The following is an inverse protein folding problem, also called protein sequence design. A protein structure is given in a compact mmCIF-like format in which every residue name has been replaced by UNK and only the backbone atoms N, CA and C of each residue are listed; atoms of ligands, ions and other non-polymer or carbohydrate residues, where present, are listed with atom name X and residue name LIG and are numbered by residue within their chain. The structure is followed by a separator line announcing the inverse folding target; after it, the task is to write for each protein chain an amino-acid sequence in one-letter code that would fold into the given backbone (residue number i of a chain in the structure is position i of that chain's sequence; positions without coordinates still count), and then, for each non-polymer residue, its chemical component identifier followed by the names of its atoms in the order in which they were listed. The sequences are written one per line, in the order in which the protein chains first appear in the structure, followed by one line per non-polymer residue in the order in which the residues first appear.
data_IF_527046095858
#
_entry.id   IF_527046095858
#
_cell.length_a   1.000
_cell.length_b   1.000
_cell.length_c   1.000
_cell.angle_alpha   90.00
_cell.angle_beta   90.00
_cell.angle_gamma   90.00
#
_symmetry.space_group_name_H-M   'P 1'
#
loop_
_entity.id
_entity.type
_entity.pdbx_description
1 polymer ?
#
# COMPACT_ATOMS: atom_id res chain seq x y z
N UNK A 1 35.00 0.16 6.33
CA UNK A 1 34.69 -0.55 5.11
C UNK A 1 33.63 -1.51 5.32
N UNK A 2 32.41 -1.00 5.19
CA UNK A 2 31.38 -2.04 5.18
C UNK A 2 30.47 -1.96 4.18
N UNK A 3 30.00 -2.81 2.90
CA UNK A 3 29.69 -3.33 1.74
C UNK A 3 28.82 -4.60 2.34
N UNK A 4 27.63 -4.04 1.42
CA UNK A 4 27.05 -5.18 0.54
C UNK A 4 25.64 -5.73 1.75
N UNK A 5 24.43 -5.21 1.82
CA UNK A 5 23.20 -5.49 1.87
C UNK A 5 22.42 -4.87 1.42
N UNK A 6 21.13 -5.68 0.51
CA UNK A 6 21.10 -7.00 0.62
C UNK A 6 20.72 -7.32 -0.84
N UNK A 7 20.68 -6.21 -1.70
CA UNK A 7 20.60 -6.46 -3.51
C UNK A 7 21.61 -5.64 -4.33
N UNK A 8 21.50 -5.86 -5.17
CA UNK A 8 22.19 -5.12 -6.85
C UNK A 8 22.02 -3.59 -6.91
N UNK A 9 22.05 -2.99 -5.54
CA UNK A 9 21.87 -1.16 -5.53
C UNK A 9 22.29 -1.11 -7.04
N UNK A 10 21.39 -0.59 -7.63
CA UNK A 10 21.70 0.01 -9.07
C UNK A 10 21.56 1.47 -8.94
N UNK A 11 22.91 2.56 -9.46
CA UNK A 11 21.89 4.04 -9.60
C UNK A 11 21.31 3.91 -10.88
N UNK A 12 20.64 5.25 -10.88
CA UNK A 12 19.27 5.01 -12.22
C UNK A 12 20.55 5.04 -13.36
N UNK A 13 21.41 5.88 -13.63
CA UNK A 13 22.68 5.58 -14.97
C UNK A 13 22.59 4.23 -15.21
N UNK A 14 22.95 3.12 -14.41
CA UNK A 14 23.52 1.90 -14.15
C UNK A 14 22.05 1.68 -14.68
N UNK A 15 21.63 1.11 -14.07
CA UNK A 15 20.12 0.18 -14.51
C UNK A 15 19.34 0.79 -16.17
N UNK A 16 19.26 1.79 -16.27
CA UNK A 16 19.05 2.32 -17.90
C UNK A 16 20.06 1.66 -18.54
N UNK A 17 21.43 1.53 -18.86
CA UNK A 17 22.16 0.77 -19.13
C UNK A 17 22.23 -1.17 -19.43
N UNK A 18 21.10 -1.30 -18.13
CA UNK A 18 21.04 -2.71 -18.22
C UNK A 18 19.83 -3.64 -18.70
N UNK A 19 19.12 -2.00 -18.90
CA UNK A 19 17.33 -2.64 -19.44
C UNK A 19 17.16 -2.95 -20.29
N UNK A 20 17.75 -2.50 -21.72
CA UNK A 20 17.67 -3.24 -22.92
C UNK A 20 18.64 -4.88 -23.32
N UNK A 21 19.35 -5.16 -22.10
CA UNK A 21 19.95 -6.63 -22.02
C UNK A 21 18.84 -7.27 -21.09
N UNK A 22 18.09 -6.91 -20.26
CA UNK A 22 17.45 -7.77 -19.72
C UNK A 22 15.84 -7.67 -20.43
N UNK A 23 15.65 -6.65 -20.69
CA UNK A 23 14.25 -6.59 -21.64
C UNK A 23 14.41 -6.85 -23.08
N UNK A 24 14.92 -7.12 -23.82
CA UNK A 24 15.30 -6.97 -25.11
C UNK A 24 14.80 -8.44 -26.03
N UNK A 25 14.53 -9.73 -25.01
CA UNK A 25 13.52 -10.52 -25.61
C UNK A 25 12.12 -10.58 -25.93
N UNK A 26 11.84 -9.23 -25.10
CA UNK A 26 10.39 -8.89 -24.74
C UNK A 26 10.14 -8.30 -26.34
N UNK A 27 8.65 -8.50 -26.81
CA UNK A 27 7.48 -8.42 -27.34
C UNK A 27 7.56 -6.93 -27.55
N UNK A 28 8.18 -6.05 -26.56
CA UNK A 28 8.12 -4.30 -26.21
C UNK A 28 9.30 -4.08 -25.47
N UNK A 29 10.78 -4.07 -25.94
CA UNK A 29 11.85 -4.31 -25.06
C UNK A 29 11.91 -2.69 -24.77
N UNK A 30 12.67 -2.27 -23.55
CA UNK A 30 12.56 -1.33 -22.71
C UNK A 30 14.17 -0.75 -22.87
N UNK A 31 14.00 0.75 -22.78
CA UNK A 31 15.01 1.18 -22.94
C UNK A 31 14.93 2.86 -22.31
N UNK A 32 16.32 3.60 -21.98
CA UNK A 32 16.64 5.13 -21.41
C UNK A 32 15.16 5.88 -21.93
N UNK A 33 15.12 5.67 -23.48
CA UNK A 33 13.89 6.74 -24.10
C UNK A 33 12.61 6.64 -23.20
N UNK A 34 12.17 4.92 -23.26
CA UNK A 34 10.68 4.60 -23.14
C UNK A 34 10.81 4.38 -21.78
N UNK A 35 11.33 4.00 -20.81
CA UNK A 35 11.22 3.85 -19.28
C UNK A 35 10.31 4.88 -19.12
N UNK A 36 9.62 4.20 -17.79
CA UNK A 36 8.53 4.71 -16.92
C UNK A 36 9.54 5.78 -16.31
N UNK A 37 9.07 7.49 -16.35
CA UNK A 37 9.75 8.34 -15.90
C UNK A 37 9.53 9.08 -14.59
N UNK A 38 8.20 7.86 -14.01
CA UNK A 38 7.86 8.10 -12.51
C UNK A 38 9.72 6.60 -11.90
N UNK A 39 10.24 6.37 -12.24
CA UNK A 39 11.19 5.57 -11.41
C UNK A 39 12.33 6.72 -11.24
N UNK A 40 12.57 7.28 -12.54
CA UNK A 40 13.67 8.51 -12.20
C UNK A 40 12.96 9.56 -10.76
N UNK A 41 11.77 9.91 -10.82
CA UNK A 41 10.62 10.76 -10.35
C UNK A 41 11.16 10.32 -9.13
N UNK A 42 10.75 9.53 -8.23
CA UNK A 42 10.82 8.75 -7.22
C UNK A 42 11.80 8.91 -7.06
N UNK A 43 13.37 7.92 -7.46
CA UNK A 43 14.73 8.71 -7.40
C UNK A 43 14.83 9.70 -7.02
N UNK A 44 14.75 11.08 -7.67
CA UNK A 44 14.78 12.21 -7.28
C UNK A 44 14.07 13.09 -6.34
N UNK A 45 12.58 12.30 -5.55
CA UNK A 45 11.90 12.69 -4.75
C UNK A 45 12.13 12.27 -3.30
N UNK A 46 12.91 11.09 -3.08
CA UNK A 46 13.63 10.44 -2.10
C UNK A 46 15.02 9.80 -2.10
N UNK A 47 15.80 10.78 -1.65
CA UNK A 47 17.30 11.07 -1.25
C UNK A 47 17.57 9.89 -1.23
N UNK A 48 17.55 9.15 -0.14
CA UNK A 48 18.47 7.45 -0.17
C UNK A 48 17.67 6.58 -0.69
N UNK A 49 17.07 6.78 -1.31
CA UNK A 49 16.32 5.80 -2.73
C UNK A 49 17.38 5.06 -3.45
N UNK A 50 16.82 3.38 -3.95
CA UNK A 50 17.52 2.88 -4.32
C UNK A 50 17.16 2.01 -5.10
N UNK A 51 17.81 1.25 -6.69
CA UNK A 51 17.17 0.27 -7.40
C UNK A 51 17.41 -0.82 -7.07
N UNK A 52 16.33 -1.69 -5.99
CA UNK A 52 16.40 -2.60 -5.14
C UNK A 52 16.57 -4.00 -5.68
N UNK A 53 16.21 -4.21 -7.46
CA UNK A 53 15.51 -5.44 -7.69
C UNK A 53 14.97 -4.83 -9.30
N UNK A 54 15.30 -5.42 -10.19
CA UNK A 54 14.95 -5.69 -11.78
C UNK A 54 13.96 -7.29 -12.08
N UNK A 55 13.21 -6.81 -12.14
CA UNK A 55 12.11 -7.91 -12.97
C UNK A 55 11.73 -8.35 -14.59
N UNK A 56 10.96 -8.86 -14.92
CA UNK A 56 10.96 -9.16 -16.48
C UNK A 56 9.91 -7.64 -16.90
N UNK A 57 9.35 -7.07 -16.12
CA UNK A 57 8.73 -6.17 -16.83
C UNK A 57 8.32 -4.66 -15.84
N UNK A 58 9.52 -4.58 -14.53
CA UNK A 58 8.88 -3.76 -13.42
C UNK A 58 10.56 -3.67 -13.08
N UNK A 59 10.71 -2.48 -11.91
CA UNK A 59 11.40 -2.41 -10.62
C UNK A 59 11.37 -1.89 -9.48
N UNK A 60 12.08 -2.64 -8.32
CA UNK A 60 11.66 -2.93 -7.40
C UNK A 60 12.13 -1.46 -6.58
N UNK A 61 12.09 -0.53 -5.94
CA UNK A 61 12.57 0.85 -5.60
C UNK A 61 12.63 0.98 -4.01
N UNK A 62 13.77 0.83 -3.45
CA UNK A 62 13.79 0.87 -2.20
C UNK A 62 13.71 2.76 -2.09
N UNK A 63 12.55 3.27 -0.97
CA UNK A 63 12.48 4.99 -1.07
C UNK A 63 12.96 5.23 0.47
N UNK A 64 13.05 3.96 1.30
CA UNK A 64 13.69 4.71 2.49
C UNK A 64 14.27 3.13 2.97
N UNK A 65 14.44 2.81 4.13
CA UNK A 65 15.30 1.63 4.54
C UNK A 65 13.94 0.75 5.18
N UNK A 66 12.60 0.93 5.18
CA UNK A 66 11.55 0.34 5.74
C UNK A 66 10.50 0.04 4.01
N UNK A 67 10.69 1.28 3.07
CA UNK A 67 9.55 0.98 2.03
C UNK A 67 9.79 1.07 1.23
N UNK A 68 9.64 0.44 0.00
CA UNK A 68 9.28 0.18 -1.68
C UNK A 68 8.13 0.83 -2.06
N UNK A 69 8.60 0.27 -3.28
CA UNK A 69 7.80 1.02 -4.85
C UNK A 69 8.22 -0.01 -5.45
N UNK A 70 7.07 -1.00 -6.07
CA UNK A 70 7.80 -1.63 -7.37
C UNK A 70 6.55 -0.67 -8.53
N UNK A 71 7.94 -0.44 -9.57
CA UNK A 71 7.43 0.22 -10.59
C UNK A 71 7.81 -0.33 -12.37
N UNK A 72 6.44 -0.25 -13.00
CA UNK A 72 6.85 -0.81 -14.10
C UNK A 72 7.14 -0.05 -14.92
N UNK A 73 8.15 -0.76 -15.69
CA UNK A 73 8.98 -0.21 -16.78
C UNK A 73 8.55 0.98 -18.09
N UNK A 74 7.02 0.52 -18.64
CA UNK A 74 6.60 1.27 -19.06
C UNK A 74 5.40 2.18 -18.31
N UNK A 75 5.18 3.06 -19.18
CA UNK A 75 4.03 3.92 -18.65
C UNK A 75 2.50 2.99 -19.31
N UNK A 76 1.63 3.11 -18.06
CA UNK A 76 0.88 2.21 -18.15
C UNK A 76 0.87 0.53 -18.68
N UNK A 77 2.12 0.09 -18.22
CA UNK A 77 2.27 -1.04 -18.93
C UNK A 77 1.14 -2.17 -17.62
N UNK A 78 0.26 -2.79 -18.18
CA UNK A 78 -0.14 -3.82 -17.32
C UNK A 78 -0.17 -5.25 -17.37
N UNK A 79 1.09 -5.10 -16.82
CA UNK A 79 1.31 -6.78 -15.84
C UNK A 79 2.31 -6.02 -15.43
N UNK A 80 2.63 -6.47 -13.64
CA UNK A 80 3.55 -6.89 -13.16
C UNK A 80 3.90 -8.47 -12.83
N UNK A 81 3.65 -9.16 -13.00
CA UNK A 81 3.59 -10.55 -12.92
C UNK A 81 4.18 -10.48 -11.54
N UNK A 82 3.72 -11.54 -10.90
CA UNK A 82 4.18 -12.40 -9.59
C UNK A 82 5.42 -12.17 -9.03
N UNK A 83 5.11 -11.31 -7.64
CA UNK A 83 6.01 -10.87 -6.67
C UNK A 83 6.17 -12.00 -5.82
N UNK A 84 5.32 -12.82 -5.02
CA UNK A 84 5.36 -13.94 -4.19
C UNK A 84 6.55 -14.88 -3.98
N UNK A 85 7.02 -15.20 -4.91
CA UNK A 85 8.09 -16.31 -5.26
C UNK A 85 9.17 -15.56 -4.79
N UNK A 86 9.50 -13.91 -5.23
CA UNK A 86 10.67 -13.52 -5.22
C UNK A 86 10.68 -13.37 -4.04
N UNK A 87 9.96 -12.29 -2.84
CA UNK A 87 9.80 -12.63 -1.57
C UNK A 87 9.87 -13.27 -0.86
N UNK A 88 9.14 -14.66 -1.19
CA UNK A 88 9.43 -15.75 -0.49
C UNK A 88 11.19 -16.10 -0.11
N UNK A 89 11.73 -15.87 -1.31
CA UNK A 89 13.24 -16.25 -1.16
C UNK A 89 14.12 -14.63 -0.32
N UNK A 90 13.38 -13.74 0.43
CA UNK A 90 14.06 -12.47 0.92
C UNK A 90 13.50 -12.76 2.23
N UNK A 91 13.24 -13.95 2.40
CA UNK A 91 12.81 -14.12 3.93
C UNK A 91 11.64 -13.51 4.43
N UNK A 92 11.07 -12.65 3.93
CA UNK A 92 9.66 -12.33 4.23
C UNK A 92 8.33 -12.66 4.15
N UNK A 93 7.53 -12.46 5.16
CA UNK A 93 6.23 -13.14 5.45
C UNK A 93 5.13 -11.97 5.49
N UNK A 94 4.27 -12.46 4.77
CA UNK A 94 2.84 -11.83 4.54
C UNK A 94 2.21 -11.35 5.92
N UNK A 95 1.11 -10.08 6.05
CA UNK A 95 0.99 -9.84 7.30
C UNK A 95 0.15 -10.86 7.96
N UNK A 96 -0.71 -11.36 6.87
CA UNK A 96 -1.61 -12.74 6.90
C UNK A 96 -0.85 -13.62 8.00
N UNK A 97 0.07 -14.66 7.16
CA UNK A 97 1.08 -15.48 8.22
C UNK A 97 1.46 -15.01 9.21
N UNK A 98 2.29 -13.23 9.56
CA UNK A 98 2.63 -12.75 10.62
C UNK A 98 1.46 -12.79 11.86
N UNK A 99 1.04 -12.50 11.46
CA UNK A 99 -0.30 -11.97 12.24
C UNK A 99 -0.97 -13.88 13.23
N UNK A 100 -1.05 -14.49 12.42
CA UNK A 100 -1.12 -15.86 12.47
C UNK A 100 -0.24 -16.74 13.28
N UNK A 101 1.04 -16.44 13.02
CA UNK A 101 1.93 -16.81 13.74
C UNK A 101 2.17 -16.55 15.38
N UNK A 102 2.45 -18.27 16.12
CA UNK A 102 3.12 -17.45 17.33
C UNK A 102 4.86 -17.51 17.30
N UNK A 103 5.38 -16.41 16.38
CA UNK A 103 6.15 -15.81 16.15
C UNK A 103 6.87 -14.86 17.58
N UNK A 104 8.00 -14.23 17.92
CA UNK A 104 8.48 -13.34 18.69
C UNK A 104 7.02 -12.29 18.96
N UNK A 105 7.49 -11.83 19.61
CA UNK A 105 6.02 -10.59 20.43
C UNK A 105 6.17 -9.71 19.39
N UNK A 106 4.47 -8.99 18.82
CA UNK A 106 4.55 -8.35 17.76
C UNK A 106 4.98 -6.73 18.01
N UNK A 107 5.52 -5.94 17.09
CA UNK A 107 5.88 -4.51 17.20
C UNK A 107 4.34 -4.02 17.81
N UNK A 108 4.77 -2.55 18.52
CA UNK A 108 3.44 -1.59 18.49
C UNK A 108 2.48 -1.76 17.38
N UNK A 109 1.16 -1.80 17.38
CA UNK A 109 0.67 -1.70 16.05
C UNK A 109 1.06 -0.20 15.18
N UNK A 110 0.89 0.57 15.88
CA UNK A 110 1.37 2.33 15.88
C UNK A 110 2.30 2.55 14.86
N UNK A 111 3.30 1.87 15.22
CA UNK A 111 4.83 1.36 14.00
C UNK A 111 4.24 0.80 12.77
N UNK A 112 3.48 -0.46 12.07
CA UNK A 112 3.25 -0.42 11.06
C UNK A 112 1.82 0.28 10.19
N UNK A 113 1.21 1.04 11.27
CA UNK A 113 0.04 1.63 10.70
C UNK A 113 0.63 3.03 10.50
N UNK A 114 1.76 3.33 10.99
CA UNK A 114 2.35 4.81 10.48
C UNK A 114 3.44 4.07 8.91
N UNK A 115 4.21 2.97 9.10
CA UNK A 115 4.81 2.33 7.20
C UNK A 115 4.06 2.25 6.53
N UNK A 116 2.90 2.18 6.72
CA UNK A 116 1.85 1.43 6.04
C UNK A 116 1.28 2.97 5.23
N UNK A 117 0.80 3.61 6.04
CA UNK A 117 0.43 5.13 6.30
C UNK A 117 1.44 6.02 5.24
N UNK A 118 2.65 5.71 5.41
CA UNK A 118 3.73 6.15 4.79
C UNK A 118 4.20 6.23 3.15
N UNK A 119 3.41 4.89 2.89
CA UNK A 119 3.87 4.16 1.77
C UNK A 119 2.32 4.61 1.10
N UNK A 120 1.29 4.50 1.74
CA UNK A 120 0.47 5.12 0.95
C UNK A 120 -0.28 6.46 0.32
N UNK A 121 0.68 7.19 1.52
CA UNK A 121 0.28 8.37 1.32
C UNK A 121 1.87 8.68 0.19
N UNK A 122 2.68 8.17 0.23
CA UNK A 122 3.94 8.28 -1.19
C UNK A 122 2.89 7.88 -2.93
N UNK A 123 2.14 6.66 -2.88
CA UNK A 123 1.69 6.71 -3.94
C UNK A 123 0.42 8.09 -3.95
N UNK A 124 -0.58 8.37 -2.92
CA UNK A 124 -1.06 9.45 -3.21
C UNK A 124 -0.45 10.64 -3.95
N UNK A 125 0.35 11.20 -2.99
CA UNK A 125 1.35 12.17 -3.33
C UNK A 125 2.03 12.01 -4.94
N UNK A 126 1.70 11.21 -5.95
CA UNK A 126 2.25 10.91 -7.31
C UNK A 126 0.88 10.60 -7.82
N UNK A 127 0.09 10.81 -7.34
CA UNK A 127 -1.12 10.57 -8.43
C UNK A 127 -2.15 9.01 -8.32
N UNK A 128 -1.78 8.34 -7.30
CA UNK A 128 -2.13 7.42 -7.43
C UNK A 128 -2.41 6.77 -6.29
N UNK A 129 -3.98 5.55 -6.08
CA UNK A 129 -4.33 4.58 -5.20
C UNK A 129 -3.27 3.57 -5.67
N UNK A 130 -3.15 2.27 -4.48
CA UNK A 130 -2.88 1.21 -4.46
C UNK A 130 -3.99 0.71 -4.91
N UNK A 131 -5.41 0.54 -4.37
CA UNK A 131 -6.37 0.03 -5.02
C UNK A 131 -6.57 -1.63 -4.43
N UNK A 132 -5.73 -2.42 -4.13
CA UNK A 132 -6.01 -3.55 -3.64
C UNK A 132 -5.07 -3.84 -2.26
N UNK A 133 -5.08 -2.93 -1.11
CA UNK A 133 -4.52 -3.04 -0.10
C UNK A 133 -5.40 -4.33 1.05
N UNK A 134 -4.38 -5.22 0.84
CA UNK A 134 -5.49 -6.48 1.59
C UNK A 134 -4.12 -7.17 2.43
N UNK A 135 -4.39 -8.35 3.36
CA UNK A 135 -3.26 -8.26 4.08
C UNK A 135 -2.56 -9.32 3.58
N UNK A 136 -2.57 -10.18 2.35
CA UNK A 136 -1.41 -10.42 1.61
C UNK A 136 -0.83 -9.49 0.16
N UNK A 137 -1.09 -8.23 0.26
CA UNK A 137 -0.43 -7.30 -0.46
C UNK A 137 0.45 -6.78 0.58
N UNK A 138 0.57 -7.20 1.60
CA UNK A 138 1.37 -6.47 2.92
C UNK A 138 2.42 -7.50 3.19
N UNK A 139 3.90 -6.94 3.68
CA UNK A 139 4.64 -7.89 4.41
C UNK A 139 5.44 -7.11 4.93
N UNK A 140 5.87 -7.87 6.29
CA UNK A 140 6.69 -7.79 7.01
C UNK A 140 7.87 -8.39 6.99
N UNK A 141 9.56 -7.90 7.47
CA UNK A 141 10.59 -8.09 7.48
C UNK A 141 10.88 -9.46 8.75
N UNK A 142 12.05 -9.47 8.66
CA UNK A 142 12.31 -10.48 9.98
C UNK A 142 12.27 -9.33 11.21
N UNK A 143 12.91 -7.82 10.98
CA UNK A 143 13.16 -6.98 12.00
C UNK A 143 11.72 -6.41 12.32
N UNK A 144 10.48 -7.27 11.80
CA UNK A 144 9.48 -6.26 12.31
C UNK A 144 9.33 -5.26 11.14
N UNK A 145 9.41 -4.66 10.00
CA UNK A 145 9.12 -3.62 9.78
C UNK A 145 8.35 -3.89 8.21
N UNK A 146 7.54 -2.91 7.97
CA UNK A 146 6.32 -3.00 7.12
C UNK A 146 6.44 -2.59 5.45
N UNK A 147 5.69 -3.55 5.33
CA UNK A 147 5.94 -3.34 3.29
C UNK A 147 4.77 -3.35 2.54
N UNK A 148 4.18 -2.53 1.68
CA UNK A 148 3.43 -3.01 1.04
C UNK A 148 3.69 -3.33 -0.32
N UNK A 149 3.12 -3.99 -0.93
CA UNK A 149 3.42 -4.96 -2.24
C UNK A 149 2.27 -5.22 -3.24
N UNK A 150 2.78 -5.33 -4.67
CA UNK A 150 1.30 -5.74 -5.28
C UNK A 150 0.91 -4.54 -6.02
N UNK A 151 1.30 -4.03 -6.92
CA UNK A 151 0.82 -2.75 -7.07
C UNK A 151 0.31 -2.89 -8.51
N UNK A 152 -0.15 -4.12 -8.73
CA UNK A 152 -0.50 -4.61 -10.35
C UNK A 152 -2.03 -3.88 -10.20
N UNK A 153 -3.00 -3.89 -9.33
CA UNK A 153 -4.54 -3.19 -8.42
C UNK A 153 -4.31 -1.72 -9.01
N UNK A 154 -2.98 -0.85 -9.08
CA UNK A 154 -3.13 0.29 -8.63
C UNK A 154 -3.39 1.53 -9.59
N UNK A 155 -4.00 2.49 -9.36
CA UNK A 155 -5.16 3.44 -10.36
C UNK A 155 -4.50 4.39 -10.12
N UNK A 156 -4.48 5.44 -11.45
CA UNK A 156 -4.46 6.93 -10.82
C UNK A 156 -5.65 7.56 -9.75
N UNK A 157 -5.62 8.49 -9.11
CA UNK A 157 -6.81 9.07 -8.17
C UNK A 157 -7.90 9.38 -9.93
N UNK A 158 -8.91 9.30 -9.30
CA UNK A 158 -10.39 9.07 -10.31
C UNK A 158 -9.99 8.18 -11.48
N UNK A 159 -9.74 7.27 -11.59
CA UNK A 159 -10.46 6.08 -12.35
C UNK A 159 -10.99 5.37 -11.71
N UNK A 160 -11.77 4.44 -12.18
CA UNK A 160 -12.94 3.31 -12.01
C UNK A 160 -12.16 2.09 -11.09
N UNK A 161 -12.51 1.91 -9.47
CA UNK A 161 -11.92 0.69 -9.00
C UNK A 161 -13.38 0.04 -8.80
N UNK A 162 -13.08 -1.47 -10.21
CA UNK A 162 -13.96 -2.68 -10.30
C UNK A 162 -13.51 -3.80 -9.65
N UNK A 163 -12.43 -3.53 -8.90
CA UNK A 163 -12.05 -4.90 -8.26
C UNK A 163 -11.33 -4.67 -7.37
N UNK A 164 -12.03 -5.54 -6.00
CA UNK A 164 -11.57 -6.04 -4.67
C UNK A 164 -12.24 -6.44 -3.93
N UNK A 165 -11.78 -7.38 -2.89
CA UNK A 165 -11.78 -8.24 -2.09
C UNK A 165 -12.17 -7.47 -0.60
N UNK A 166 -13.60 -8.07 0.19
CA UNK A 166 -14.30 -7.84 1.35
C UNK A 166 -13.21 -8.36 2.48
N UNK A 167 -13.50 -7.87 3.29
CA UNK A 167 -13.78 -6.46 3.80
C UNK A 167 -12.39 -5.41 3.64
N UNK A 168 -11.94 -5.33 2.68
CA UNK A 168 -11.28 -3.82 2.37
C UNK A 168 -11.98 -3.35 1.16
N UNK A 169 -12.27 -3.65 0.55
CA UNK A 169 -13.02 -2.26 -0.79
C UNK A 169 -14.84 -2.42 -0.09
N UNK A 170 -15.20 -1.16 -0.03
CA UNK A 170 -16.82 -1.00 -0.29
C UNK A 170 -17.54 -0.82 -1.18
N UNK A 171 -18.67 -1.42 -1.29
CA UNK A 171 -19.75 -1.40 -2.25
C UNK A 171 -20.32 0.33 -2.34
N UNK A 172 -20.92 0.77 -3.48
CA UNK A 172 -21.14 1.86 -4.00
C UNK A 172 -22.80 1.55 -3.10
N UNK A 173 -23.92 2.19 -2.73
CA UNK A 173 -24.77 1.67 -2.46
C UNK A 173 -25.91 2.09 -3.54
N UNK A 174 -27.07 1.57 -4.17
CA UNK A 174 -27.91 1.86 -5.20
C UNK A 174 -28.45 3.19 -4.92
N UNK A 175 -28.63 4.03 -3.85
CA UNK A 175 -28.70 4.99 -3.07
C UNK A 175 -27.77 6.20 -3.61
N UNK A 176 -27.04 5.90 -3.38
CA UNK A 176 -25.54 6.90 -4.22
C UNK A 176 -25.59 6.97 -5.08
N UNK A 177 -25.95 6.04 -6.05
CA UNK A 177 -25.70 5.81 -7.53
C UNK A 177 -26.48 6.51 -7.99
N UNK A 178 -26.37 8.10 -7.93
CA UNK A 178 -27.00 8.96 -8.66
C UNK A 178 -27.29 10.67 -9.08
N UNK A 179 -25.48 10.55 -9.80
CA UNK A 179 -24.98 11.22 -10.00
C UNK A 179 -23.35 11.32 -10.53
N UNK A 180 -22.54 10.26 -10.22
CA UNK A 180 -21.67 10.15 -11.20
C UNK A 180 -21.58 8.60 -11.48
N UNK A 181 -20.64 8.24 -12.68
CA UNK A 181 -20.21 7.50 -13.13
C UNK A 181 -18.91 7.20 -12.19
N UNK A 182 -19.04 6.10 -11.46
CA UNK A 182 -17.41 5.33 -10.73
C UNK A 182 -17.65 3.44 -11.05
N UNK A 183 -16.64 2.75 -11.14
CA UNK A 183 -16.44 1.88 -10.86
C UNK A 183 -17.02 1.05 -9.45
N UNK A 184 -17.45 -0.28 -9.40
CA UNK A 184 -18.50 -1.55 -8.68
C UNK A 184 -18.16 -0.46 -6.87
N UNK A 185 -16.77 -0.25 -6.79
CA UNK A 185 -15.93 0.15 -5.37
C UNK A 185 -16.04 1.83 -5.15
N UNK A 186 -16.43 2.82 -6.41
CA UNK A 186 -16.13 3.49 -6.26
C UNK A 186 -15.04 4.47 -7.49
N UNK A 187 -14.35 5.74 -7.34
CA UNK A 187 -13.23 5.91 -7.70
C UNK A 187 -12.31 6.27 -7.40
N UNK A 188 -11.09 5.42 -7.43
CA UNK A 188 -9.95 5.11 -6.79
C UNK A 188 -9.34 6.66 -5.89
N UNK A 189 -9.45 6.80 -4.67
CA UNK A 189 -9.28 8.10 -4.17
C UNK A 189 -8.74 7.77 -2.62
N UNK A 190 -8.31 8.42 -2.04
CA UNK A 190 -8.42 8.60 -0.53
C UNK A 190 -9.24 8.13 0.47
N UNK A 191 -10.85 8.19 0.16
CA UNK A 191 -11.57 7.76 0.69
C UNK A 191 -11.74 5.91 0.60
N UNK A 192 -11.47 5.41 -0.65
CA UNK A 192 -11.21 3.88 -0.76
C UNK A 192 -10.11 3.79 -0.15
N UNK A 193 -8.91 3.98 -0.11
CA UNK A 193 -7.58 3.75 0.71
C UNK A 193 -7.90 3.94 2.15
N UNK A 194 -8.19 4.72 2.76
CA UNK A 194 -8.48 4.96 4.11
C UNK A 194 -9.51 3.69 4.47
N UNK A 195 -10.64 3.39 3.36
CA UNK A 195 -11.36 2.70 3.92
C UNK A 195 -10.45 1.02 4.27
N UNK A 196 -9.96 0.99 3.05
CA UNK A 196 -9.02 -0.43 3.00
C UNK A 196 -8.12 -0.61 4.44
N UNK A 197 -7.47 0.82 4.34
CA UNK A 197 -6.41 0.62 5.63
C UNK A 197 -7.16 0.91 6.94
N UNK A 198 -8.11 1.18 7.33
CA UNK A 198 -8.93 1.22 8.41
C UNK A 198 -9.15 0.09 8.71
N UNK A 199 -9.44 -1.30 7.49
CA UNK A 199 -10.33 -2.57 7.58
C UNK A 199 -8.53 -3.40 7.69
N UNK A 200 -7.24 -2.84 7.44
CA UNK A 200 -6.37 -3.40 7.79
C UNK A 200 -5.93 -3.30 9.18
N UNK A 201 -5.81 -2.19 9.97
CA UNK A 201 -6.01 -1.51 11.32
C UNK A 201 -6.61 -2.20 12.17
N UNK A 202 -7.78 -2.90 11.94
CA UNK A 202 -8.70 -3.62 12.93
C UNK A 202 -8.14 -4.86 12.64
N UNK A 203 -7.63 -5.44 11.06
CA UNK A 203 -6.89 -7.17 11.58
C UNK A 203 -5.56 -6.84 12.42
N UNK A 204 -4.70 -6.02 12.10
CA UNK A 204 -3.12 -5.98 12.97
C UNK A 204 -3.61 -5.76 14.78
N UNK A 205 -4.46 -5.05 15.02
CA UNK A 205 -5.39 -5.11 16.65
C UNK A 205 -5.66 -5.96 16.63
N UNK A 206 -6.93 -6.51 16.12
CA UNK A 206 -7.61 -8.23 16.67
C UNK A 206 -6.95 -9.04 16.28
N UNK A 207 -6.22 -9.33 15.37
CA UNK A 207 -5.77 -10.75 14.72
C UNK A 207 -6.75 -11.23 13.70
N UNK A 208 -8.23 -11.03 13.77
CA UNK A 208 -9.26 -11.93 13.31
C UNK A 208 -9.69 -10.49 11.79
N UNK A 209 -10.05 -10.84 10.58
CA UNK A 209 -10.70 -9.75 9.75
C UNK A 209 -11.57 -8.84 10.12
N UNK A 210 -12.10 -7.87 9.72
CA UNK A 210 -13.33 -7.32 10.19
C UNK A 210 -14.51 -8.03 9.63
N UNK A 211 -15.21 -8.05 10.52
CA UNK A 211 -17.09 -8.91 10.27
C UNK A 211 -16.71 -10.50 10.26
N UNK A 212 -15.59 -10.72 10.41
CA UNK A 212 -15.22 -12.60 10.27
C UNK A 212 -16.12 -13.07 10.67
N UNK A 213 -16.87 -14.49 9.91
CA UNK A 213 -18.10 -15.12 10.36
C UNK A 213 -19.25 -14.71 9.19
N UNK A 214 -19.15 -13.08 9.44
CA UNK A 214 -20.34 -12.54 8.83
C UNK A 214 -20.29 -12.98 6.97
N UNK A 215 -21.31 -13.45 6.11
CA UNK A 215 -21.07 -13.44 4.96
C UNK A 215 -22.51 -13.14 4.10
N UNK A 216 -22.13 -12.95 2.46
CA UNK A 216 -23.27 -12.63 1.80
C UNK A 216 -23.94 -11.25 1.94
N UNK A 217 -25.27 -10.98 1.77
CA UNK A 217 -25.59 -9.89 1.64
C UNK A 217 -25.20 -9.08 2.97
N UNK A 218 -25.72 -9.44 3.59
CA UNK A 218 -25.37 -8.66 5.69
C UNK A 218 -23.98 -8.48 5.52
N UNK A 219 -22.72 -8.84 5.16
CA UNK A 219 -21.61 -8.73 4.64
C UNK A 219 -21.39 -7.01 4.16
N UNK A 220 -21.85 -7.27 2.45
CA UNK A 220 -22.13 -5.97 1.59
C UNK A 220 -23.03 -5.19 2.66
N UNK A 221 -23.90 -5.39 3.00
CA UNK A 221 -25.17 -3.90 3.70
C UNK A 221 -23.95 -3.47 4.83
N UNK A 222 -23.58 -4.48 5.71
CA UNK A 222 -22.52 -3.65 6.72
C UNK A 222 -21.54 -2.97 6.34
N UNK A 223 -20.67 -3.16 5.10
CA UNK A 223 -19.59 -2.29 4.10
C UNK A 223 -20.19 -1.42 3.88
N UNK A 224 -20.99 -1.59 3.21
CA UNK A 224 -21.96 -0.26 2.29
C UNK A 224 -22.51 0.82 3.13
N UNK A 225 -22.89 0.43 4.09
CA UNK A 225 -23.48 1.54 5.27
C UNK A 225 -22.36 2.33 6.48
N UNK A 226 -20.94 1.37 6.17
CA UNK A 226 -19.77 1.89 6.74
C UNK A 226 -20.15 1.32 8.45
N UNK A 227 -21.32 0.95 8.45
CA UNK A 227 -21.47 0.00 9.97
C UNK A 227 -19.63 -0.87 10.53
N UNK A 228 -19.32 0.41 11.07
CA UNK A 228 -17.98 -0.23 12.14
C UNK A 228 -18.59 -1.14 13.19
N UNK A 229 -17.76 -2.00 13.84
CA UNK A 229 -17.98 -2.81 15.45
C UNK A 229 -17.93 -1.69 16.39
N UNK A 230 -18.30 -1.86 17.72
CA UNK A 230 -18.61 -1.46 18.22
C UNK A 230 -17.04 -1.72 19.40
N UNK A 231 -16.63 -0.35 19.55
CA UNK A 231 -15.16 -0.53 19.89
C UNK A 231 -15.04 0.65 21.20
N UNK A 232 -14.51 0.84 22.03
CA UNK A 232 -13.60 1.52 23.21
C UNK A 232 -12.94 3.06 21.98
N UNK A 233 -13.85 4.08 22.33
CA UNK A 233 -13.29 4.99 21.18
C UNK A 233 -11.76 6.37 22.71
N UNK A 234 -11.97 6.00 23.84
CA UNK A 234 -10.86 6.77 24.07
C UNK A 234 -9.08 5.92 24.00
N UNK A 235 -9.68 4.60 23.57
CA UNK A 235 -8.04 4.21 22.52
C UNK A 235 -8.10 4.61 21.05
N UNK A 236 -6.92 5.68 21.36
CA UNK A 236 -6.37 6.63 19.97
C UNK A 236 -6.83 5.66 18.43
N UNK A 237 -6.17 4.36 18.80
CA UNK A 237 -6.09 3.16 17.90
C UNK A 237 -7.54 2.78 17.34
N UNK A 238 -8.67 2.40 18.19
CA UNK A 238 -9.74 2.48 17.75
C UNK A 238 -10.59 3.52 17.11
N UNK A 239 -10.13 4.46 17.61
CA UNK A 239 -10.65 6.20 16.66
C UNK A 239 -10.13 5.80 15.86
N UNK A 240 -9.22 6.17 15.46
CA UNK A 240 -8.05 6.06 14.23
C UNK A 240 -9.04 4.40 13.40
N UNK A 241 -9.50 3.60 13.78
CA UNK A 241 -10.08 2.95 12.69
C UNK A 241 -11.29 3.00 12.10
N UNK A 242 -12.26 4.25 13.18
CA UNK A 242 -13.27 4.35 13.23
C UNK A 242 -13.58 5.55 11.96
N UNK A 243 -12.38 6.43 12.58
CA UNK A 243 -12.26 7.73 11.60
C UNK A 243 -11.95 7.46 10.20
N UNK A 244 -10.75 6.30 9.63
CA UNK A 244 -10.44 5.55 8.18
C UNK A 244 -11.98 5.16 7.51
N UNK A 245 -12.79 4.91 8.62
CA UNK A 245 -13.96 3.99 7.95
C UNK A 245 -15.32 4.62 7.71
N UNK A 246 -15.10 5.82 8.69
CA UNK A 246 -16.37 6.80 8.44
C UNK A 246 -15.57 7.51 6.90
N UNK A 247 -14.65 7.99 6.83
CA UNK A 247 -14.15 9.35 5.64
C UNK A 247 -13.96 10.07 6.33
N UNK A 248 -13.01 10.35 7.65
CA UNK A 248 -12.97 11.71 8.43
C UNK A 248 -12.10 12.34 7.91
N UNK A 249 -11.12 11.90 6.98
CA UNK A 249 -9.78 12.71 6.42
C UNK A 249 -10.34 12.48 4.93
N UNK A 250 -9.99 13.62 4.59
CA UNK A 250 -9.65 14.01 3.03
C UNK A 250 -8.39 13.18 2.54
N UNK A 251 -7.60 12.85 3.11
CA UNK A 251 -6.17 12.63 2.35
C UNK A 251 -5.78 11.61 2.96
N UNK A 252 -4.79 10.39 2.64
CA UNK A 252 -3.64 9.51 3.77
C UNK A 252 -3.49 10.24 4.43
N UNK A 253 -1.99 11.43 3.41
CA UNK A 253 -0.79 12.26 3.91
C UNK A 253 -1.82 13.15 5.70
N UNK A 254 -2.93 13.19 5.25
CA UNK A 254 -3.55 14.24 6.92
C UNK A 254 -3.39 12.94 7.89
N UNK A 255 -4.14 11.75 7.83
CA UNK A 255 -4.16 11.08 8.31
C UNK A 255 -2.61 10.44 9.18
N UNK A 256 -1.47 9.97 7.95
CA UNK A 256 -0.37 10.38 8.89
C UNK A 256 0.25 11.08 9.42
N UNK A 257 0.08 12.17 9.27
CA UNK A 257 0.48 14.00 10.15
C UNK A 257 -0.25 14.04 11.13
N UNK A 258 -1.68 13.00 11.32
CA UNK A 258 -2.18 13.24 12.71
C UNK A 258 -1.59 12.14 13.85
N UNK A 259 -0.99 11.19 13.09
CA UNK A 259 0.01 10.41 13.86
C UNK A 259 1.27 10.67 14.06
N UNK A 260 1.91 11.92 14.11
CA UNK A 260 3.18 12.48 13.87
C UNK A 260 2.50 14.29 14.09
N UNK A 261 2.32 14.34 15.24
CA UNK A 261 2.00 15.79 15.35
C UNK A 261 3.33 17.12 15.31
N UNK A 262 3.83 18.09 14.55
CA UNK A 262 4.73 18.51 14.21
C UNK A 262 5.86 18.93 16.13
N UNK A 263 6.50 18.32 16.14
CA UNK A 263 6.93 18.63 17.42
C UNK A 263 7.29 20.12 18.25
N UNK A 264 6.16 20.26 18.66
CA UNK A 264 5.96 22.15 19.38
C UNK A 264 4.76 21.93 19.74
N UNK A 265 3.58 21.63 19.73
CA UNK A 265 2.12 21.64 20.32
C UNK A 265 1.78 20.62 21.64
N UNK A 266 2.74 20.89 22.49
CA UNK A 266 2.57 20.15 23.67
C UNK A 266 3.67 21.05 25.04
N UNK A 267 3.72 22.06 25.32
CA UNK A 267 4.12 23.16 25.55
C UNK A 267 3.41 24.16 26.01
N UNK A 268 2.97 24.56 26.93
CA UNK A 268 1.57 25.15 27.52
C UNK A 268 0.45 24.39 27.88
N UNK A 269 -0.17 24.24 29.21
CA UNK A 269 -0.10 25.18 30.36
C UNK A 269 -0.36 24.23 31.42
#
# INVERSE_FOLDING_TARGET
MSANRHGPNFSYQTFCHYLPRTTGASSSPTDAENINPQIKRILGCYPDSTIYGAGGHSALLSISDSSCVKVSYKPGGKHLIHEQEIFRQLDLTVLHERLNSNKAPRPPVLQWMQQLLEAVACLEALGYAHGDINPRNIMVTEDDHLRLIDFDHSLKLGEDLEVGDYPHVRPISMAENTAQPGGTFSVASAATELFALGSIFWYMVRGTELWAGVQGLDLVDRLTARTCPEMDLEDPVNRIIRECWTGRFGSVAALAASLHPPAGVFERS
#
